data_IF_688013419523
#
_entry.id   IF_688013419523
#
_cell.length_a   1.000
_cell.length_b   1.000
_cell.length_c   1.000
_cell.angle_alpha   90.00
_cell.angle_beta   90.00
_cell.angle_gamma   90.00
#
_symmetry.space_group_name_H-M   'P 1'
#
loop_
_entity.id
_entity.type
_entity.pdbx_description
1 polymer ?
#
# COMPACT_ATOMS: atom_id res chain seq x y z
N UNK A 1 46.95 -28.13 -9.80
CA UNK A 1 46.28 -27.17 -10.47
C UNK A 1 45.20 -26.60 -9.18
N UNK A 2 45.81 -25.61 -9.05
CA UNK A 2 45.53 -24.28 -9.38
C UNK A 2 44.17 -23.65 -9.72
N UNK A 3 44.10 -22.62 -9.24
CA UNK A 3 42.76 -21.52 -9.73
C UNK A 3 41.39 -22.15 -8.35
N UNK A 4 41.12 -20.66 -7.73
CA UNK A 4 41.06 -19.67 -7.49
C UNK A 4 40.66 -19.35 -6.27
N UNK A 5 41.13 -18.08 -5.50
CA UNK A 5 40.98 -17.67 -3.99
C UNK A 5 41.14 -16.40 -4.58
N UNK A 6 40.52 -15.60 -5.33
CA UNK A 6 40.61 -13.87 -5.39
C UNK A 6 39.42 -12.90 -5.01
N UNK A 7 38.46 -13.75 -4.35
CA UNK A 7 37.36 -12.67 -3.35
C UNK A 7 37.30 -11.90 -2.08
N UNK A 8 38.01 -12.92 -1.42
CA UNK A 8 37.98 -12.58 -0.06
C UNK A 8 39.41 -11.94 0.56
N UNK A 9 40.11 -11.07 0.07
CA UNK A 9 40.91 -9.98 0.26
C UNK A 9 40.70 -8.20 0.27
N UNK A 10 39.29 -8.17 -0.51
CA UNK A 10 39.01 -6.71 -0.44
C UNK A 10 37.81 -6.43 0.30
N UNK A 11 37.01 -7.68 1.55
CA UNK A 11 36.37 -7.31 2.47
C UNK A 11 37.23 -6.65 3.61
N UNK A 12 37.93 -7.77 4.06
CA UNK A 12 38.77 -7.34 5.19
C UNK A 12 39.50 -5.96 5.15
N UNK A 13 39.73 -5.68 3.51
CA UNK A 13 40.70 -4.10 3.33
C UNK A 13 39.52 -3.11 3.83
N UNK A 14 38.49 -3.19 3.58
CA UNK A 14 37.40 -1.99 3.47
C UNK A 14 36.67 -2.11 5.13
N UNK A 15 36.74 -3.39 6.29
CA UNK A 15 36.24 -3.13 7.33
C UNK A 15 37.36 -2.74 8.06
N UNK A 16 38.73 -2.51 7.97
CA UNK A 16 39.64 -2.58 8.38
C UNK A 16 40.41 -0.53 8.32
N UNK A 17 39.20 -0.09 7.35
CA UNK A 17 39.54 1.17 6.48
C UNK A 17 37.84 1.68 7.79
N UNK A 18 37.19 0.97 7.80
CA UNK A 18 35.92 1.42 8.94
C UNK A 18 35.65 1.82 10.01
N UNK A 19 36.98 0.54 10.69
CA UNK A 19 36.82 0.59 12.17
C UNK A 19 38.01 1.27 12.57
N UNK A 20 38.95 2.35 11.37
CA UNK A 20 40.05 3.20 11.86
C UNK A 20 39.20 4.45 12.35
N UNK A 21 37.95 4.83 11.53
CA UNK A 21 37.16 5.83 12.11
C UNK A 21 35.88 6.21 13.28
N UNK A 22 36.12 5.27 13.81
CA UNK A 22 34.98 5.33 15.17
C UNK A 22 35.53 4.72 16.40
N UNK A 23 35.78 5.85 17.06
CA UNK A 23 36.05 6.08 18.55
C UNK A 23 37.21 5.98 19.14
N UNK A 24 37.82 7.13 19.40
CA UNK A 24 38.43 7.72 21.04
C UNK A 24 37.65 8.83 21.05
N UNK A 25 36.41 9.08 22.48
CA UNK A 25 36.17 10.26 22.89
C UNK A 25 36.91 11.22 23.52
N UNK A 26 38.76 11.44 23.25
CA UNK A 26 39.42 12.27 24.67
C UNK A 26 40.32 12.66 23.50
N UNK A 27 40.42 12.82 22.13
CA UNK A 27 41.92 13.39 22.13
C UNK A 27 42.08 15.16 22.61
N UNK A 28 42.57 15.46 23.28
CA UNK A 28 43.57 16.79 23.83
C UNK A 28 44.36 16.71 22.41
N UNK A 29 43.83 17.62 21.53
CA UNK A 29 45.67 17.52 20.68
C UNK A 29 46.37 19.07 21.25
N UNK A 30 46.89 18.68 21.74
CA UNK A 30 47.98 19.50 22.21
C UNK A 30 48.89 20.41 21.22
N UNK A 31 48.69 20.60 20.25
CA UNK A 31 49.36 20.65 18.73
C UNK A 31 51.45 21.89 19.59
N UNK A 32 52.10 21.10 19.71
CA UNK A 32 53.45 21.48 20.51
C UNK A 32 54.36 22.14 19.20
N UNK A 33 54.08 23.43 18.33
CA UNK A 33 54.95 23.70 17.42
C UNK A 33 56.47 23.57 17.54
N UNK A 34 57.39 23.34 16.47
CA UNK A 34 58.76 23.08 16.73
C UNK A 34 59.43 24.76 16.88
N UNK A 35 60.10 24.61 17.80
CA UNK A 35 60.89 25.55 18.42
C UNK A 35 62.09 26.32 17.27
N UNK A 36 61.35 27.12 15.94
CA UNK A 36 62.06 27.61 14.92
C UNK A 36 61.39 28.13 13.77
N UNK A 37 60.69 29.35 13.72
CA UNK A 37 60.63 29.90 12.66
C UNK A 37 59.10 30.87 12.77
N UNK A 38 59.15 31.80 13.69
CA UNK A 38 58.12 32.75 13.98
C UNK A 38 58.33 34.01 12.72
N UNK A 39 57.41 33.61 11.63
CA UNK A 39 57.02 34.71 10.80
C UNK A 39 55.67 34.24 9.85
N UNK A 40 56.40 33.15 9.28
CA UNK A 40 55.89 32.21 8.07
C UNK A 40 54.95 31.34 8.33
N UNK A 41 54.65 30.24 9.68
CA UNK A 41 54.30 29.58 10.01
C UNK A 41 52.65 30.05 10.66
N UNK A 42 52.89 31.62 11.25
CA UNK A 42 51.36 31.82 11.58
C UNK A 42 50.50 32.44 10.52
N UNK A 43 51.00 32.95 9.53
CA UNK A 43 50.30 33.42 7.86
C UNK A 43 50.33 31.97 7.24
N UNK A 44 50.64 31.15 7.36
CA UNK A 44 49.82 29.99 6.66
C UNK A 44 48.83 29.13 7.60
N UNK A 45 48.94 29.13 8.56
CA UNK A 45 47.54 28.81 9.65
C UNK A 45 46.45 30.05 9.62
N UNK A 46 46.36 30.79 9.79
CA UNK A 46 45.64 32.00 9.12
C UNK A 46 44.70 31.72 8.03
N UNK A 47 45.28 31.45 6.74
CA UNK A 47 45.70 31.39 5.30
C UNK A 47 44.41 29.71 5.45
N UNK A 48 44.40 28.84 6.16
CA UNK A 48 44.20 27.53 6.14
C UNK A 48 43.05 27.27 6.99
N UNK A 49 43.01 28.28 8.02
CA UNK A 49 41.79 28.80 9.16
C UNK A 49 40.55 29.52 7.92
N UNK A 50 40.75 30.11 7.14
CA UNK A 50 39.83 30.81 6.46
C UNK A 50 39.37 30.07 4.96
N UNK A 51 40.18 29.43 4.78
CA UNK A 51 39.38 28.21 3.77
C UNK A 51 38.48 27.05 4.52
N UNK A 52 38.93 26.43 5.10
CA UNK A 52 37.84 25.98 6.32
C UNK A 52 36.91 26.95 7.15
N UNK A 53 36.79 27.87 7.27
CA UNK A 53 35.28 28.89 7.36
C UNK A 53 34.59 28.70 6.17
N UNK A 54 35.29 28.88 4.94
CA UNK A 54 34.68 28.86 3.53
C UNK A 54 34.23 28.24 3.22
N UNK A 55 34.63 26.44 3.66
CA UNK A 55 34.09 25.07 2.89
C UNK A 55 32.97 25.33 4.10
N UNK A 56 32.80 25.17 5.46
CA UNK A 56 31.81 25.12 6.52
C UNK A 56 30.62 26.28 6.09
N UNK A 57 30.94 27.43 5.75
CA UNK A 57 29.71 28.55 5.26
C UNK A 57 28.71 27.54 3.92
N UNK A 58 29.48 26.76 2.78
CA UNK A 58 29.19 26.12 1.68
C UNK A 58 28.65 24.80 1.93
N UNK A 59 28.91 24.13 3.22
CA UNK A 59 28.26 22.98 3.67
C UNK A 59 26.94 22.87 3.75
N UNK A 60 27.17 24.28 5.06
CA UNK A 60 25.78 24.72 5.54
C UNK A 60 24.96 25.41 4.63
N UNK A 61 25.16 26.12 3.52
CA UNK A 61 24.27 26.31 2.31
C UNK A 61 23.92 25.49 1.89
N UNK A 62 24.60 23.98 1.64
CA UNK A 62 24.27 23.22 0.47
C UNK A 62 23.45 22.00 1.26
N UNK A 63 23.11 21.90 2.64
CA UNK A 63 22.25 21.51 3.88
C UNK A 63 20.96 22.02 3.40
N UNK A 64 20.85 23.59 3.89
CA UNK A 64 19.37 24.25 4.24
C UNK A 64 18.66 23.84 2.05
N UNK A 65 19.90 23.71 1.15
CA UNK A 65 19.35 23.78 -0.26
C UNK A 65 18.78 22.45 -0.14
N UNK A 66 19.78 21.48 0.13
CA UNK A 66 18.84 19.94 0.64
C UNK A 66 17.65 20.42 1.36
N UNK A 67 17.31 20.52 2.42
CA UNK A 67 16.16 20.93 3.40
C UNK A 67 14.78 21.08 2.54
N UNK A 68 15.13 22.61 1.81
CA UNK A 68 14.48 22.87 1.11
C UNK A 68 14.06 22.05 -0.59
N UNK A 69 14.86 21.34 -1.12
CA UNK A 69 14.43 20.26 -2.24
C UNK A 69 13.77 19.20 -1.81
N UNK A 70 14.30 18.54 -0.92
CA UNK A 70 12.73 17.49 -0.20
C UNK A 70 11.87 18.30 0.23
N UNK A 71 11.41 19.27 1.03
CA UNK A 71 9.81 19.88 1.36
C UNK A 71 9.42 20.30 -0.03
N UNK A 72 9.82 20.70 -1.07
CA UNK A 72 9.43 20.85 -2.49
C UNK A 72 9.29 19.17 -3.04
N UNK A 73 10.29 18.35 -2.81
CA UNK A 73 9.64 17.14 -3.70
C UNK A 73 8.17 16.68 -2.86
N UNK A 74 8.16 16.57 -1.35
CA UNK A 74 7.08 16.35 -0.50
C UNK A 74 5.81 16.97 -1.20
N UNK A 75 6.07 17.97 -1.12
CA UNK A 75 4.49 18.90 -1.62
C UNK A 75 4.56 18.82 -3.48
N UNK A 76 5.17 18.04 -3.76
CA UNK A 76 4.64 18.03 -5.35
C UNK A 76 3.92 16.48 -5.53
N UNK A 77 5.02 15.68 -4.87
CA UNK A 77 4.57 14.21 -4.70
C UNK A 77 2.98 14.22 -3.73
N UNK A 78 2.66 14.92 -3.36
CA UNK A 78 0.89 15.08 -2.17
C UNK A 78 0.11 15.96 -3.54
N UNK A 79 1.34 17.12 -4.06
CA UNK A 79 0.04 17.19 -5.43
C UNK A 79 -0.37 16.56 -6.98
N UNK A 80 0.41 15.88 -6.67
CA UNK A 80 0.78 15.05 -8.01
C UNK A 80 -0.11 13.77 -7.63
N UNK A 81 -0.43 12.80 -6.04
CA UNK A 81 -1.40 12.51 -5.43
C UNK A 81 -2.69 12.81 -5.66
N UNK A 82 -3.06 13.86 -5.22
CA UNK A 82 -4.50 14.47 -4.95
C UNK A 82 -4.49 14.48 -6.81
N UNK A 83 -4.23 14.73 -7.53
CA UNK A 83 -4.47 15.28 -9.07
C UNK A 83 -4.90 13.83 -9.65
N UNK A 84 -3.69 12.44 -9.50
CA UNK A 84 -4.14 11.33 -9.92
C UNK A 84 -5.27 10.80 -9.35
N UNK A 85 -5.07 11.27 -7.76
CA UNK A 85 -7.06 10.67 -7.62
C UNK A 85 -8.41 11.44 -7.71
N UNK A 86 -8.29 12.62 -8.32
CA UNK A 86 -9.20 13.68 -9.17
C UNK A 86 -9.57 12.60 -10.49
N UNK A 87 -8.42 12.20 -11.17
CA UNK A 87 -8.64 11.29 -12.40
C UNK A 87 -9.32 10.33 -12.42
N UNK A 88 -8.82 9.50 -11.11
CA UNK A 88 -9.32 8.28 -11.31
C UNK A 88 -10.70 8.36 -10.42
N UNK A 89 -11.20 9.12 -9.53
CA UNK A 89 -12.53 9.26 -9.65
C UNK A 89 -13.23 10.02 -10.53
N UNK A 90 -13.05 10.54 -11.69
CA UNK A 90 -14.20 10.83 -12.61
C UNK A 90 -14.05 9.40 -13.61
N UNK A 91 -13.01 8.83 -13.69
CA UNK A 91 -12.68 7.44 -14.75
C UNK A 91 -13.97 6.64 -14.18
N UNK A 92 -13.78 6.20 -12.29
CA UNK A 92 -15.10 5.41 -11.85
C UNK A 92 -16.41 5.75 -12.39
N UNK A 93 -16.58 7.27 -12.24
CA UNK A 93 -17.81 7.86 -12.45
C UNK A 93 -17.99 7.55 -13.66
N UNK A 94 -17.49 7.84 -14.43
CA UNK A 94 -17.43 7.73 -16.09
C UNK A 94 -18.13 6.07 -16.44
N UNK A 95 -17.33 5.15 -15.77
CA UNK A 95 -17.38 3.40 -16.18
C UNK A 95 -18.56 3.40 -15.42
N UNK A 96 -19.14 3.86 -14.28
CA UNK A 96 -20.61 3.40 -13.64
C UNK A 96 -21.74 4.29 -14.35
N UNK A 97 -21.19 5.34 -15.18
CA UNK A 97 -22.13 5.79 -16.09
C UNK A 97 -22.67 5.31 -17.50
N UNK A 98 -21.20 4.61 -17.87
CA UNK A 98 -21.13 4.00 -19.25
C UNK A 98 -21.48 3.11 -19.38
N UNK A 99 -22.02 2.53 -18.06
CA UNK A 99 -22.42 1.29 -17.69
C UNK A 99 -22.39 -0.07 -18.92
N UNK A 100 -21.82 -0.91 -18.48
CA UNK A 100 -21.29 -2.71 -18.67
C UNK A 100 -22.17 -2.93 -19.94
N UNK A 101 -22.08 -2.88 -21.31
CA UNK A 101 -22.76 -3.76 -22.25
C UNK A 101 -23.11 -5.42 -21.88
N UNK A 102 -22.53 -6.10 -21.01
CA UNK A 102 -22.19 -7.49 -21.03
C UNK A 102 -23.13 -7.47 -19.68
N UNK A 103 -23.76 -8.90 -19.97
CA UNK A 103 -24.55 -8.96 -18.69
C UNK A 103 -23.93 -9.07 -17.36
N UNK A 104 -24.92 -9.56 -15.84
CA UNK A 104 -24.58 -9.23 -14.94
C UNK A 104 -23.32 -10.37 -14.43
N UNK A 105 -23.18 -11.19 -15.06
CA UNK A 105 -22.13 -12.31 -14.72
C UNK A 105 -21.28 -12.57 -16.09
N UNK A 106 -20.64 -11.21 -16.27
CA UNK A 106 -19.82 -11.72 -17.76
C UNK A 106 -18.49 -10.21 -17.40
N UNK A 107 -17.94 -10.48 -17.94
CA UNK A 107 -16.78 -9.30 -17.96
C UNK A 107 -16.24 -8.93 -19.39
N UNK A 108 -16.33 -7.80 -19.46
CA UNK A 108 -15.70 -6.70 -20.54
C UNK A 108 -14.62 -7.01 -20.94
N UNK A 109 -14.30 -6.97 -22.10
CA UNK A 109 -12.82 -7.30 -22.39
C UNK A 109 -11.89 -5.70 -22.56
N UNK A 110 -12.55 -4.57 -22.48
CA UNK A 110 -11.69 -3.58 -22.58
C UNK A 110 -12.15 -3.27 -24.68
N UNK A 111 -12.20 -4.39 -25.14
CA UNK A 111 -11.90 -3.72 -27.04
C UNK A 111 -13.48 -3.37 -27.46
N UNK A 112 -12.70 -2.58 -28.56
CA UNK A 112 -13.48 -1.74 -29.64
C UNK A 112 -14.95 -2.82 -29.85
N UNK A 113 -14.63 -4.21 -29.84
CA UNK A 113 -15.80 -5.05 -30.65
C UNK A 113 -16.94 -5.41 -29.03
N UNK A 114 -16.46 -4.68 -28.36
CA UNK A 114 -18.19 -5.05 -26.82
C UNK A 114 -17.61 -6.47 -26.74
N UNK A 115 -16.59 -7.11 -26.47
CA UNK A 115 -16.85 -8.65 -26.18
C UNK A 115 -16.78 -9.03 -24.78
N UNK A 116 -17.70 -9.90 -24.53
CA UNK A 116 -18.19 -10.26 -22.78
C UNK A 116 -17.82 -11.34 -22.78
N UNK A 117 -16.99 -12.19 -22.07
CA UNK A 117 -16.63 -13.50 -21.67
C UNK A 117 -17.35 -13.47 -20.08
N UNK A 118 -17.40 -14.73 -19.96
CA UNK A 118 -18.12 -15.40 -18.16
C UNK A 118 -17.26 -14.89 -17.11
N UNK A 119 -17.46 -14.14 -16.33
CA UNK A 119 -16.94 -13.67 -14.97
C UNK A 119 -15.63 -14.98 -14.48
N UNK A 120 -16.31 -16.23 -14.80
CA UNK A 120 -15.46 -17.47 -13.88
C UNK A 120 -14.02 -17.55 -14.76
N UNK A 121 -14.20 -17.44 -16.32
CA UNK A 121 -12.91 -17.41 -17.15
C UNK A 121 -12.03 -16.45 -16.93
N UNK A 122 -12.25 -15.07 -16.22
CA UNK A 122 -11.34 -13.99 -15.46
C UNK A 122 -10.05 -14.86 -14.57
N UNK A 123 -8.73 -14.33 -15.15
CA UNK A 123 -7.55 -14.74 -14.11
C UNK A 123 -7.63 -16.42 -13.76
N UNK A 124 -8.27 -17.33 -15.14
CA UNK A 124 -8.01 -18.72 -14.27
C UNK A 124 -6.96 -19.43 -15.42
N UNK A 125 -6.10 -18.23 -15.83
CA UNK A 125 -4.68 -18.72 -16.30
C UNK A 125 -4.73 -19.37 -17.72
N UNK A 126 -5.63 -18.83 -18.08
CA UNK A 126 -6.05 -18.80 -20.05
C UNK A 126 -6.48 -17.49 -20.37
N UNK A 127 -5.99 -16.97 -21.52
CA UNK A 127 -6.40 -15.71 -22.31
C UNK A 127 -7.50 -15.95 -22.70
N UNK A 128 -8.35 -15.00 -22.63
CA UNK A 128 -9.84 -15.71 -23.18
C UNK A 128 -10.64 -14.35 -24.01
N UNK A 129 -10.27 -13.27 -22.98
CA UNK A 129 -10.11 -12.14 -24.55
C UNK A 129 -9.15 -12.08 -25.48
N UNK A 130 -9.61 -11.83 -26.37
CA UNK A 130 -8.15 -11.46 -27.90
C UNK A 130 -7.24 -10.20 -27.43
N UNK A 131 -7.80 -9.43 -26.46
CA UNK A 131 -6.46 -8.72 -26.20
C UNK A 131 -5.47 -9.39 -24.95
N UNK A 132 -6.20 -10.53 -24.42
CA UNK A 132 -5.99 -10.98 -23.17
C UNK A 132 -5.78 -9.80 -21.91
N UNK A 133 -7.04 -9.02 -21.85
CA UNK A 133 -7.32 -8.27 -20.37
C UNK A 133 -7.63 -8.88 -19.27
N UNK A 134 -8.60 -9.62 -19.58
CA UNK A 134 -8.76 -10.84 -18.65
C UNK A 134 -7.16 -11.69 -17.54
N UNK A 135 -6.45 -11.91 -18.45
CA UNK A 135 -5.33 -11.88 -17.42
C UNK A 135 -4.47 -11.10 -16.87
N UNK A 136 -4.64 -9.92 -17.30
CA UNK A 136 -3.78 -8.56 -17.06
C UNK A 136 -3.13 -8.75 -15.31
N UNK A 137 -2.18 -8.16 -14.96
CA UNK A 137 -2.05 -8.66 -13.91
C UNK A 137 -2.51 -7.52 -12.74
N UNK A 138 -3.45 -6.24 -13.29
CA UNK A 138 -4.02 -5.66 -12.89
C UNK A 138 -5.48 -5.82 -12.36
N UNK A 139 -5.85 -6.61 -13.60
CA UNK A 139 -7.14 -7.35 -13.22
C UNK A 139 -7.34 -8.61 -12.19
N UNK A 140 -6.03 -9.24 -12.19
CA UNK A 140 -5.81 -10.38 -11.25
C UNK A 140 -5.27 -10.10 -10.45
N UNK A 141 -5.44 -8.90 -9.57
CA UNK A 141 -4.68 -8.06 -8.13
C UNK A 141 -5.88 -8.34 -7.47
N UNK A 142 -5.55 -8.80 -6.20
CA UNK A 142 -6.57 -9.33 -5.04
C UNK A 142 -6.74 -7.94 -4.00
N UNK A 143 -7.05 -6.72 -4.17
CA UNK A 143 -7.28 -5.93 -3.24
C UNK A 143 -7.74 -6.48 -1.89
N UNK A 144 -8.22 -6.97 -1.57
CA UNK A 144 -8.49 -7.71 -0.78
C UNK A 144 -7.59 -8.97 0.15
N UNK A 145 -6.65 -8.94 -0.18
CA UNK A 145 -5.08 -9.99 -0.47
C UNK A 145 -5.34 -10.15 1.54
N UNK A 146 -4.33 -11.33 1.87
CA UNK A 146 -4.37 -11.68 2.94
C UNK A 146 -3.60 -10.04 3.66
N UNK A 147 -3.69 -10.20 4.56
CA UNK A 147 -3.01 -9.02 6.04
C UNK A 147 -3.46 -7.73 5.88
N UNK A 148 -4.57 -7.44 4.72
CA UNK A 148 -5.37 -6.58 4.38
C UNK A 148 -6.31 -6.63 5.78
N UNK A 149 -6.27 -4.93 6.16
CA UNK A 149 -7.12 -4.11 7.04
C UNK A 149 -8.55 -3.37 6.02
N UNK A 150 -9.65 -3.68 6.44
CA UNK A 150 -10.36 -2.50 5.66
C UNK A 150 -11.57 -2.03 6.83
N UNK A 151 -11.29 -0.87 6.92
CA UNK A 151 -12.17 -0.03 8.26
C UNK A 151 -12.64 1.01 7.46
N UNK A 152 -14.25 1.41 8.58
CA UNK A 152 -14.67 2.31 7.81
C UNK A 152 -16.12 2.60 8.43
N UNK A 153 -17.18 3.73 9.02
CA UNK A 153 -18.28 4.19 9.88
C UNK A 153 -18.96 3.60 9.18
N UNK A 154 -20.66 3.16 9.69
CA UNK A 154 -21.46 3.30 9.22
C UNK A 154 -22.43 4.09 9.08
N UNK A 155 -22.97 4.54 7.67
CA UNK A 155 -23.87 6.04 8.02
C UNK A 155 -25.29 5.66 7.33
N UNK A 156 -25.73 4.25 7.16
CA UNK A 156 -27.20 3.84 7.48
C UNK A 156 -27.28 2.57 8.17
N UNK A 157 -28.13 2.20 9.07
CA UNK A 157 -28.21 1.35 9.98
C UNK A 157 -29.45 0.62 10.08
N UNK A 158 -30.30 -0.11 9.45
CA UNK A 158 -31.88 -0.42 9.75
C UNK A 158 -31.51 -2.25 9.56
N UNK A 159 -30.47 -2.34 10.42
CA UNK A 159 -30.50 -4.09 10.36
C UNK A 159 -31.15 -4.30 11.91
N UNK A 160 -32.35 -5.13 11.73
CA UNK A 160 -32.85 -5.54 12.83
C UNK A 160 -32.00 -6.29 13.49
N UNK A 161 -31.74 -5.89 15.02
CA UNK A 161 -31.34 -7.09 16.23
C UNK A 161 -29.45 -6.20 16.86
N UNK A 162 -29.06 -5.33 15.88
CA UNK A 162 -27.80 -4.46 16.78
C UNK A 162 -27.95 -3.28 16.16
N UNK A 163 -29.21 -2.31 16.99
CA UNK A 163 -29.48 -1.01 17.15
C UNK A 163 -28.15 -0.73 16.99
N UNK A 164 -27.65 0.58 16.33
CA UNK A 164 -26.12 1.38 16.47
C UNK A 164 -25.10 0.23 16.23
N UNK A 165 -25.34 -0.34 15.20
CA UNK A 165 -23.73 -0.72 14.54
C UNK A 165 -22.86 0.89 13.76
N UNK A 166 -21.48 1.36 14.58
CA UNK A 166 -21.12 2.39 14.46
C UNK A 166 -20.19 2.55 13.53
N UNK A 167 -18.84 1.59 13.77
CA UNK A 167 -17.61 1.10 12.82
C UNK A 167 -17.45 -0.26 12.73
N UNK A 168 -17.13 -0.65 11.33
CA UNK A 168 -16.26 -2.00 11.02
C UNK A 168 -15.09 -2.11 10.62
N UNK A 169 -14.91 -3.01 11.37
CA UNK A 169 -13.48 -3.48 11.16
C UNK A 169 -13.18 -4.83 10.40
N UNK A 170 -12.99 -5.32 8.72
CA UNK A 170 -12.88 -6.34 8.28
C UNK A 170 -11.00 -6.52 8.26
N UNK A 171 -10.52 -7.85 9.07
CA UNK A 171 -9.31 -7.74 8.78
C UNK A 171 -9.22 -9.45 7.80
N UNK A 172 -8.38 -9.74 7.29
CA UNK A 172 -8.14 -10.79 5.72
C UNK A 172 -7.03 -11.84 6.41
N UNK A 173 -7.25 -12.24 7.37
CA UNK A 173 -6.39 -13.16 7.74
C UNK A 173 -5.87 -14.55 6.63
N UNK A 174 -6.38 -14.91 6.16
CA UNK A 174 -6.55 -15.63 5.04
C UNK A 174 -6.63 -15.89 3.90
N UNK A 175 -6.28 -16.39 2.61
CA UNK A 175 -5.76 -16.14 1.88
C UNK A 175 -6.04 -17.84 0.85
N UNK A 176 -6.26 -18.19 0.01
CA UNK A 176 -6.28 -19.55 -0.70
C UNK A 176 -6.91 -19.62 -2.31
N UNK A 177 -6.03 -19.48 -3.06
CA UNK A 177 -6.52 -19.82 -4.30
C UNK A 177 -6.76 -21.05 -4.96
N UNK A 178 -6.99 -22.10 -5.29
CA UNK A 178 -6.75 -23.28 -6.12
C UNK A 178 -6.03 -22.94 -7.33
N UNK A 179 -5.00 -23.94 -7.32
CA UNK A 179 -4.46 -23.95 -9.06
C UNK A 179 -5.43 -24.04 -10.27
N UNK A 180 -6.46 -25.11 -10.26
CA UNK A 180 -7.63 -25.72 -10.82
C UNK A 180 -8.17 -24.74 -11.08
N UNK A 181 -8.77 -23.38 -10.02
CA UNK A 181 -9.59 -22.82 -10.04
C UNK A 181 -9.03 -21.51 -9.64
N UNK A 182 -8.71 -20.33 -10.50
CA UNK A 182 -8.43 -19.14 -10.07
C UNK A 182 -8.47 -18.18 -9.99
N UNK A 183 -9.99 -18.24 -10.86
CA UNK A 183 -11.26 -16.68 -11.39
C UNK A 183 -11.60 -16.52 -9.72
N UNK A 184 -11.61 -16.96 -8.79
CA UNK A 184 -12.05 -16.83 -6.90
C UNK A 184 -11.10 -17.58 -5.78
N UNK A 185 -10.99 -16.15 -5.01
CA UNK A 185 -9.89 -16.47 -4.32
C UNK A 185 -10.93 -16.76 -3.06
N UNK A 186 -10.66 -18.00 -1.82
CA UNK A 186 -11.37 -18.11 -1.00
C UNK A 186 -10.79 -17.66 0.32
N UNK A 187 -11.19 -16.21 0.99
CA UNK A 187 -10.46 -15.39 1.94
C UNK A 187 -11.14 -16.23 3.38
N UNK A 188 -10.57 -16.20 5.02
CA UNK A 188 -10.77 -16.02 5.87
C UNK A 188 -10.68 -14.70 6.46
N UNK A 189 -11.41 -14.19 6.92
CA UNK A 189 -11.89 -12.93 7.25
C UNK A 189 -12.03 -12.77 8.96
N UNK A 190 -11.56 -11.77 9.58
CA UNK A 190 -12.37 -11.67 10.97
C UNK A 190 -13.08 -10.32 10.78
N UNK A 191 -14.03 -10.31 11.30
CA UNK A 191 -15.07 -9.09 11.16
C UNK A 191 -15.01 -8.48 12.68
N UNK A 192 -15.04 -7.65 12.89
CA UNK A 192 -15.22 -6.87 14.40
C UNK A 192 -15.96 -5.36 13.85
N UNK A 193 -17.38 -5.41 15.03
CA UNK A 193 -18.01 -4.89 14.91
C UNK A 193 -17.98 -4.26 15.86
N UNK A 194 -18.14 -2.65 16.12
CA UNK A 194 -18.23 -1.66 17.22
C UNK A 194 -19.86 -1.04 17.50
N UNK A 195 -20.49 -1.26 18.07
CA UNK A 195 -21.57 -0.72 18.50
C UNK A 195 -21.57 1.12 19.16
N UNK A 196 -22.79 1.60 19.32
CA UNK A 196 -22.73 3.21 19.79
C UNK A 196 -22.36 2.92 21.06
N UNK A 197 -22.70 1.88 21.96
CA UNK A 197 -22.22 1.90 23.63
C UNK A 197 -20.77 1.48 24.11
N UNK A 198 -19.71 0.77 22.64
CA UNK A 198 -18.14 0.42 22.90
C UNK A 198 -18.21 -0.88 22.65
N UNK A 199 -19.68 -1.88 22.93
CA UNK A 199 -19.26 -3.36 22.72
C UNK A 199 -18.64 -3.70 21.44
N UNK A 200 -17.41 -4.20 21.73
CA UNK A 200 -17.25 -4.97 20.45
C UNK A 200 -17.68 -6.90 20.00
N UNK A 201 -18.27 -6.90 18.63
CA UNK A 201 -18.42 -7.92 18.29
C UNK A 201 -17.55 -8.84 17.40
N UNK A 202 -17.00 -9.80 17.48
CA UNK A 202 -16.23 -10.30 16.61
C UNK A 202 -16.61 -11.41 16.30
N UNK A 203 -16.20 -12.06 14.92
CA UNK A 203 -16.96 -13.39 13.90
C UNK A 203 -15.96 -13.47 13.01
N UNK A 204 -15.26 -14.87 13.25
CA UNK A 204 -14.47 -15.49 11.54
C UNK A 204 -15.38 -15.77 10.85
N UNK A 205 -15.00 -15.16 10.10
CA UNK A 205 -16.06 -15.75 8.70
C UNK A 205 -15.06 -16.32 7.44
N UNK A 206 -16.08 -17.03 6.83
CA UNK A 206 -15.47 -17.14 5.23
C UNK A 206 -15.89 -16.50 4.30
N UNK A 207 -15.19 -16.09 3.35
CA UNK A 207 -15.26 -14.79 2.54
C UNK A 207 -14.84 -15.63 0.81
N UNK A 208 -15.18 -15.00 -0.03
CA UNK A 208 -14.76 -15.28 -1.42
C UNK A 208 -14.83 -14.12 -2.27
N UNK A 209 -13.44 -13.64 -2.88
CA UNK A 209 -13.43 -12.87 -3.49
C UNK A 209 -13.32 -13.09 -5.10
N UNK A 210 -14.21 -12.07 -5.86
CA UNK A 210 -14.07 -12.32 -7.39
C UNK A 210 -13.55 -11.30 -8.36
N UNK A 211 -12.16 -11.71 -8.90
CA UNK A 211 -11.52 -11.06 -9.92
C UNK A 211 -12.07 -10.46 -11.00
N UNK A 212 -13.31 -10.69 -11.48
CA UNK A 212 -14.02 -10.05 -12.44
C UNK A 212 -14.52 -8.87 -12.37
N UNK A 213 -14.97 -8.67 -10.72
CA UNK A 213 -15.78 -7.62 -10.49
C UNK A 213 -14.98 -6.54 -9.27
N UNK A 214 -14.24 -7.52 -8.67
CA UNK A 214 -13.69 -6.72 -7.78
C UNK A 214 -14.44 -6.79 -6.47
N UNK A 215 -15.29 -8.09 -6.62
CA UNK A 215 -16.11 -8.15 -5.66
C UNK A 215 -15.65 -8.86 -4.33
N UNK A 216 -15.93 -8.28 -2.88
CA UNK A 216 -15.77 -9.50 -1.96
C UNK A 216 -17.28 -9.57 -1.29
N UNK A 217 -17.47 -10.98 -1.19
CA UNK A 217 -18.31 -11.64 -0.44
C UNK A 217 -17.60 -12.23 1.00
N UNK A 218 -18.55 -11.72 2.31
CA UNK A 218 -18.38 -12.23 3.45
C UNK A 218 -19.37 -12.90 3.89
N UNK A 219 -19.69 -14.40 3.91
CA UNK A 219 -20.66 -14.98 4.83
C UNK A 219 -20.83 -15.20 6.02
N UNK A 220 -22.24 -14.95 6.49
CA UNK A 220 -22.22 -14.56 7.90
C UNK A 220 -21.97 -15.72 8.76
N UNK A 221 -21.02 -16.00 9.75
CA UNK A 221 -20.96 -17.02 10.83
C UNK A 221 -21.34 -16.82 12.17
N UNK A 222 -21.49 -17.93 12.76
CA UNK A 222 -22.19 -17.27 14.21
C UNK A 222 -22.89 -17.09 14.83
N UNK A 223 -23.21 -16.66 15.84
CA UNK A 223 -24.41 -15.61 16.26
C UNK A 223 -24.84 -14.71 15.49
N UNK A 224 -24.38 -13.93 14.46
CA UNK A 224 -24.18 -12.66 13.41
C UNK A 224 -24.98 -13.32 12.18
N UNK A 225 -26.25 -12.95 11.81
CA UNK A 225 -26.71 -13.31 10.74
C UNK A 225 -26.59 -12.18 9.48
N UNK A 226 -25.44 -11.58 9.71
CA UNK A 226 -25.08 -10.54 8.16
C UNK A 226 -24.26 -10.98 7.23
N UNK A 227 -24.42 -10.98 6.00
CA UNK A 227 -23.24 -11.22 5.34
C UNK A 227 -22.38 -10.03 5.22
N UNK A 228 -21.54 -9.79 4.65
CA UNK A 228 -20.67 -8.55 3.99
C UNK A 228 -20.65 -8.55 2.73
N UNK A 229 -21.53 -7.17 1.58
CA UNK A 229 -20.66 -7.65 0.53
C UNK A 229 -20.28 -6.15 0.22
N UNK A 230 -18.83 -5.94 -0.18
CA UNK A 230 -17.66 -4.90 -0.52
C UNK A 230 -17.23 -5.12 -2.24
N UNK A 231 -17.81 -3.95 -2.43
CA UNK A 231 -18.02 -3.30 -3.97
C UNK A 231 -16.17 -2.48 -4.16
N UNK A 232 -14.99 -3.34 -5.06
CA UNK A 232 -14.20 -1.97 -4.69
C UNK A 232 -14.14 -1.33 -6.27
N UNK A 233 -15.07 -0.36 -6.00
CA UNK A 233 -15.75 0.21 -7.45
C UNK A 233 -14.19 1.14 -7.85
N UNK A 234 -13.83 0.89 -9.17
CA UNK A 234 -12.62 1.33 -9.51
C UNK A 234 -11.02 1.87 -9.78
N UNK A 235 -10.23 2.43 -9.67
CA UNK A 235 -9.34 2.72 -9.83
C UNK A 235 -8.68 2.25 -8.77
N UNK A 236 -8.86 2.50 -7.51
CA UNK A 236 -8.76 2.86 -6.44
C UNK A 236 -8.78 1.12 -5.50
N UNK A 237 -7.29 0.62 -5.34
CA UNK A 237 -7.97 -1.08 -4.83
C UNK A 237 -7.57 -0.82 -3.18
N UNK A 238 -8.15 0.51 -2.64
CA UNK A 238 -8.06 0.37 -1.17
C UNK A 238 -9.10 1.36 -0.29
N UNK A 239 -10.28 1.32 -1.36
CA UNK A 239 -11.65 1.59 -0.97
C UNK A 239 -12.73 0.16 -1.63
N UNK A 240 -14.01 0.14 -0.41
CA UNK A 240 -14.66 -0.26 -1.13
C UNK A 240 -15.91 0.02 -0.58
N UNK A 241 -16.79 -0.01 -1.42
CA UNK A 241 -18.91 0.16 -1.00
C UNK A 241 -18.88 -0.71 -0.44
N UNK A 242 -18.98 -1.02 1.07
CA UNK A 242 -19.81 -2.08 1.62
C UNK A 242 -21.21 -2.31 1.86
N UNK A 243 -21.78 -3.23 1.40
CA UNK A 243 -23.45 -3.39 1.95
C UNK A 243 -23.12 -4.66 3.36
N UNK A 244 -24.03 -4.45 4.32
CA UNK A 244 -24.38 -5.11 4.79
C UNK A 244 -25.74 -5.79 4.27
N UNK A 245 -25.70 -7.42 4.03
CA UNK A 245 -26.82 -7.81 3.60
C UNK A 245 -27.31 -8.97 4.50
N UNK A 246 -28.39 -8.99 5.45
CA UNK A 246 -29.57 -10.06 6.22
C UNK A 246 -29.44 -11.08 5.71
N UNK A 247 -29.12 -12.47 5.89
CA UNK A 247 -28.54 -13.70 5.81
C UNK A 247 -30.06 -14.31 4.91
N UNK A 248 -31.28 -14.28 5.51
CA UNK A 248 -32.61 -14.96 4.85
C UNK A 248 -33.13 -14.13 3.93
N UNK A 249 -32.92 -12.78 4.24
CA UNK A 249 -33.65 -12.00 3.30
C UNK A 249 -32.80 -11.40 1.91
N UNK A 250 -31.36 -11.38 2.02
CA UNK A 250 -30.69 -10.33 1.09
C UNK A 250 -30.98 -9.22 1.29
N UNK A 251 -31.57 -8.64 1.90
CA UNK A 251 -31.66 -7.35 2.16
C UNK A 251 -30.49 -6.63 2.49
N UNK A 252 -30.61 -5.36 2.23
CA UNK A 252 -29.40 -4.45 2.43
C UNK A 252 -30.20 -3.94 3.78
N UNK A 253 -29.40 -3.86 4.64
CA UNK A 253 -29.95 -3.40 5.76
C UNK A 253 -28.68 -1.89 6.30
N UNK A 254 -27.62 -2.25 5.59
CA UNK A 254 -26.73 -1.22 5.97
C UNK A 254 -25.40 -1.11 5.31
N UNK A 255 -24.97 0.43 5.16
CA UNK A 255 -24.19 1.06 3.97
C UNK A 255 -22.49 1.67 4.87
N UNK A 256 -21.30 1.15 4.28
CA UNK A 256 -20.69 1.89 4.64
C UNK A 256 -19.58 1.85 3.68
N UNK A 257 -18.26 3.03 3.72
CA UNK A 257 -17.27 2.39 2.76
C UNK A 257 -16.25 2.41 3.51
N UNK A 258 -15.53 1.49 3.31
CA UNK A 258 -14.72 1.03 4.33
C UNK A 258 -13.12 1.25 3.32
N UNK A 259 -12.12 1.69 4.12
CA UNK A 259 -10.78 2.36 3.98
C UNK A 259 -9.77 0.97 3.95
N UNK A 260 -8.77 0.50 3.44
CA UNK A 260 -8.06 -0.34 3.48
C UNK A 260 -6.42 0.42 4.10
N UNK A 261 -6.48 0.14 5.39
CA UNK A 261 -5.31 0.90 6.77
C UNK A 261 -3.88 -0.04 6.62
N UNK A 262 -3.21 0.33 5.99
CA UNK A 262 -1.57 -0.86 6.33
C UNK A 262 -1.10 -0.45 7.66
#
# INVERSE_FOLDING_TARGET
AVHGSTQDMRVVLVCALLAAVTAQPNCHCEFRPPSGGGFLAHMLSGRQASRTEVNEHRLTDLHQSVDVLQERLESKIKEREKAYEHVLDLENRVDHLEKDTCGKREFQCGDMEHHCISDLLVCDGSADCDNAHDEEGHVCENSAGAGSVLEGDINHNTCAGYDHMAHIRLTVIGERRRHWFQSVATLTVTMHFTDDDGHVHDSENHALYYFAHHHLIVYPSGGARFGLVCDFVGAHHDHCDATVVHEGSLEACAHAILTKTH
#
